data_IF_728883028188
#
_entry.id   IF_728883028188
#
_cell.length_a   1.000
_cell.length_b   1.000
_cell.length_c   1.000
_cell.angle_alpha   90.00
_cell.angle_beta   90.00
_cell.angle_gamma   90.00
#
_symmetry.space_group_name_H-M   'P 1'
#
loop_
_entity.id
_entity.type
_entity.pdbx_description
1 polymer ?
#
# COMPACT_ATOMS: atom_id res chain seq x y z
N UNK A 1 61.94 2.23 -11.44
CA UNK A 1 61.48 1.71 -12.24
C UNK A 1 60.28 0.65 -12.30
N UNK A 2 59.04 0.86 -13.20
CA UNK A 2 57.80 0.19 -12.94
C UNK A 2 57.17 -0.15 -11.75
N UNK A 3 55.85 0.04 -11.36
CA UNK A 3 54.50 -0.57 -11.95
C UNK A 3 54.38 -1.81 -11.33
N UNK A 4 52.87 -2.40 -10.92
CA UNK A 4 51.68 -1.72 -11.01
C UNK A 4 50.75 -2.36 -10.09
N UNK A 5 49.68 -1.69 -9.73
CA UNK A 5 48.32 -1.75 -9.24
C UNK A 5 47.81 -2.80 -9.45
N UNK A 6 47.31 -3.53 -8.60
CA UNK A 6 45.45 -4.24 -8.38
C UNK A 6 44.97 -4.35 -7.11
N UNK A 7 44.27 -3.74 -7.00
CA UNK A 7 42.80 -4.06 -7.55
C UNK A 7 41.82 -5.03 -7.00
N UNK A 8 41.23 -4.58 -5.81
CA UNK A 8 40.31 -5.33 -5.16
C UNK A 8 38.86 -5.85 -6.29
N UNK A 9 38.61 -7.20 -6.41
CA UNK A 9 37.52 -7.48 -7.09
C UNK A 9 36.75 -7.86 -5.99
N UNK A 10 35.85 -7.69 -6.46
CA UNK A 10 34.60 -7.63 -5.59
C UNK A 10 33.94 -8.60 -6.41
N UNK A 11 33.83 -10.34 -5.84
CA UNK A 11 32.22 -11.76 -6.04
C UNK A 11 31.40 -10.50 -6.13
N UNK A 12 31.01 -10.03 -7.49
CA UNK A 12 29.12 -9.94 -7.48
C UNK A 12 29.22 -10.96 -9.02
N UNK A 13 29.27 -12.12 -8.42
CA UNK A 13 28.45 -13.15 -9.53
C UNK A 13 27.09 -13.46 -9.79
N UNK A 14 26.62 -12.85 -10.35
CA UNK A 14 25.32 -13.38 -11.52
C UNK A 14 25.09 -14.64 -11.40
N UNK A 15 23.81 -15.49 -11.21
CA UNK A 15 23.85 -16.55 -11.68
C UNK A 15 23.24 -16.43 -12.94
N UNK A 16 24.59 -17.16 -13.90
CA UNK A 16 24.05 -17.40 -15.58
C UNK A 16 22.79 -18.05 -15.69
N UNK A 17 22.35 -17.45 -16.82
CA UNK A 17 20.78 -17.39 -17.84
C UNK A 17 20.38 -19.26 -17.81
N UNK A 18 21.48 -19.97 -17.68
CA UNK A 18 21.53 -21.20 -18.03
C UNK A 18 20.33 -22.31 -17.13
N UNK A 19 19.90 -21.61 -15.94
CA UNK A 19 18.67 -22.32 -15.28
C UNK A 19 17.80 -21.98 -16.27
N UNK A 20 17.50 -21.55 -17.01
CA UNK A 20 16.03 -21.88 -17.44
C UNK A 20 15.84 -22.18 -18.82
N UNK A 21 16.66 -23.48 -18.56
CA UNK A 21 16.53 -24.36 -19.90
C UNK A 21 16.30 -25.96 -19.26
N UNK A 22 15.70 -26.06 -18.52
CA UNK A 22 14.33 -27.71 -18.63
C UNK A 22 13.40 -27.32 -17.97
N UNK A 23 12.29 -27.09 -18.82
CA UNK A 23 10.57 -26.79 -19.05
C UNK A 23 9.94 -27.92 -20.00
N UNK A 24 9.86 -29.15 -19.58
CA UNK A 24 8.80 -30.37 -20.46
C UNK A 24 8.82 -31.40 -19.31
N UNK A 25 7.83 -31.67 -18.59
CA UNK A 25 7.63 -32.87 -17.63
C UNK A 25 6.27 -32.78 -16.79
N UNK A 26 5.12 -33.50 -16.71
CA UNK A 26 4.26 -33.65 -16.01
C UNK A 26 4.42 -33.56 -14.46
N UNK A 27 4.77 -32.69 -13.99
CA UNK A 27 5.09 -32.90 -12.22
C UNK A 27 5.09 -31.08 -12.45
N UNK A 28 4.94 -30.74 -10.63
CA UNK A 28 5.22 -29.51 -9.76
C UNK A 28 6.49 -28.82 -10.39
N UNK A 29 6.69 -28.21 -11.35
CA UNK A 29 7.91 -27.71 -11.74
C UNK A 29 8.85 -27.33 -10.81
N UNK A 30 8.66 -27.42 -9.79
CA UNK A 30 9.68 -26.95 -9.10
C UNK A 30 10.08 -27.64 -7.93
N UNK A 31 10.41 -29.10 -7.36
CA UNK A 31 10.27 -29.46 -5.96
C UNK A 31 11.23 -28.99 -5.19
N UNK A 32 12.69 -28.59 -5.60
CA UNK A 32 13.46 -27.85 -5.01
C UNK A 32 13.15 -26.31 -4.39
N UNK A 33 11.86 -26.04 -4.95
CA UNK A 33 11.81 -24.32 -4.39
C UNK A 33 10.75 -24.12 -3.14
N UNK A 34 10.11 -25.77 -2.95
CA UNK A 34 9.83 -25.62 -1.21
C UNK A 34 11.07 -25.99 -0.36
N UNK A 35 12.02 -26.23 -0.78
CA UNK A 35 13.54 -26.46 0.62
C UNK A 35 13.78 -25.10 0.42
N UNK A 36 13.74 -24.23 -0.05
CA UNK A 36 14.31 -23.28 0.34
C UNK A 36 14.26 -22.84 1.25
N UNK A 37 15.63 -22.32 1.95
CA UNK A 37 15.67 -20.83 3.02
C UNK A 37 14.86 -19.72 3.14
N UNK A 38 14.36 -19.20 4.12
CA UNK A 38 13.53 -18.24 3.98
C UNK A 38 14.08 -16.90 3.67
N UNK A 39 15.18 -16.81 3.51
CA UNK A 39 16.36 -15.61 2.78
C UNK A 39 15.98 -15.51 1.26
N UNK A 40 17.08 -16.93 0.85
CA UNK A 40 17.11 -17.06 -0.54
C UNK A 40 16.02 -17.00 -1.13
N UNK A 41 14.57 -17.61 -0.31
CA UNK A 41 13.45 -17.82 -1.49
C UNK A 41 13.05 -16.42 -1.37
N UNK A 42 13.13 -15.46 -0.46
CA UNK A 42 12.70 -13.79 -0.30
C UNK A 42 13.79 -13.14 -1.70
N UNK A 43 14.67 -12.92 -1.52
CA UNK A 43 15.63 -12.72 -2.63
C UNK A 43 15.04 -13.35 -4.32
N UNK A 44 14.92 -14.47 -4.35
CA UNK A 44 14.23 -14.92 -5.41
C UNK A 44 13.05 -14.70 -5.79
N UNK A 45 12.15 -14.19 -4.95
CA UNK A 45 10.87 -14.14 -4.87
C UNK A 45 11.01 -12.72 -5.56
N UNK A 46 11.73 -11.60 -5.25
CA UNK A 46 12.17 -10.29 -5.49
C UNK A 46 12.70 -10.42 -6.82
N UNK A 47 13.70 -10.96 -7.11
CA UNK A 47 13.61 -11.09 -8.58
C UNK A 47 13.01 -11.42 -9.52
N UNK A 48 12.04 -12.51 -9.08
CA UNK A 48 11.12 -12.87 -10.07
C UNK A 48 9.91 -11.79 -10.52
N UNK A 49 9.32 -11.62 -9.36
CA UNK A 49 8.45 -10.06 -9.23
C UNK A 49 8.96 -9.28 -10.43
N UNK A 50 10.63 -8.62 -10.60
CA UNK A 50 10.97 -7.77 -11.06
C UNK A 50 11.21 -8.38 -12.57
N UNK A 51 11.64 -9.27 -12.97
CA UNK A 51 11.48 -10.07 -13.90
C UNK A 51 9.99 -9.73 -14.83
N UNK A 52 9.38 -10.40 -13.80
CA UNK A 52 7.63 -10.72 -14.86
C UNK A 52 7.02 -9.30 -14.86
N UNK A 53 7.33 -8.19 -13.61
CA UNK A 53 7.21 -6.53 -14.14
C UNK A 53 7.96 -6.36 -15.68
N UNK A 54 8.70 -6.47 -15.53
CA UNK A 54 9.42 -6.17 -16.98
C UNK A 54 8.54 -7.25 -18.31
N UNK A 55 8.49 -8.06 -17.98
CA UNK A 55 7.78 -9.12 -19.66
C UNK A 55 6.13 -8.67 -19.64
N UNK A 56 5.54 -7.90 -18.43
CA UNK A 56 4.55 -7.43 -18.49
C UNK A 56 4.61 -5.92 -19.36
N UNK A 57 5.54 -5.18 -18.96
CA UNK A 57 5.92 -4.15 -19.26
C UNK A 57 6.30 -3.92 -20.90
N UNK A 58 6.80 -5.12 -20.84
CA UNK A 58 6.78 -5.05 -22.65
C UNK A 58 5.94 -6.21 -23.36
N UNK A 59 4.53 -6.19 -23.24
CA UNK A 59 3.82 -6.38 -23.32
C UNK A 59 4.04 -8.29 -23.74
N UNK A 60 5.11 -9.02 -23.08
CA UNK A 60 5.04 -10.00 -23.39
C UNK A 60 4.35 -10.77 -22.92
N UNK A 61 3.20 -11.48 -22.95
CA UNK A 61 2.10 -12.40 -22.49
C UNK A 61 2.51 -13.67 -21.90
N UNK A 62 3.44 -14.24 -22.44
CA UNK A 62 3.72 -15.98 -22.55
C UNK A 62 4.78 -15.55 -20.91
N UNK A 63 6.05 -14.93 -21.74
CA UNK A 63 6.54 -14.98 -20.67
C UNK A 63 5.97 -13.97 -18.87
N UNK A 64 5.10 -13.36 -19.19
CA UNK A 64 4.76 -12.61 -18.04
C UNK A 64 3.63 -14.01 -17.32
N UNK A 65 3.05 -14.72 -18.19
CA UNK A 65 2.21 -16.18 -17.75
C UNK A 65 3.03 -16.88 -16.55
N UNK A 66 4.46 -17.33 -17.37
CA UNK A 66 5.62 -18.05 -16.57
C UNK A 66 6.00 -17.40 -15.06
N UNK A 67 6.32 -16.27 -15.76
CA UNK A 67 6.82 -15.69 -14.07
C UNK A 67 5.42 -15.56 -13.00
N UNK A 68 3.74 -14.90 -13.09
CA UNK A 68 3.31 -15.02 -12.53
C UNK A 68 3.09 -16.51 -11.79
N UNK A 69 3.45 -17.53 -12.81
CA UNK A 69 3.22 -19.25 -12.18
C UNK A 69 4.04 -19.33 -11.36
N UNK A 70 5.42 -18.99 -11.38
CA UNK A 70 6.30 -19.51 -10.56
C UNK A 70 6.54 -18.49 -9.14
N UNK A 71 5.82 -17.18 -9.54
CA UNK A 71 5.87 -16.46 -7.74
C UNK A 71 4.56 -17.30 -7.50
N UNK A 72 3.75 -18.06 -8.09
CA UNK A 72 2.00 -18.42 -7.43
C UNK A 72 2.70 -19.32 -6.35
N UNK A 73 3.76 -20.05 -6.82
CA UNK A 73 3.76 -21.31 -5.92
C UNK A 73 5.27 -20.98 -4.85
N UNK A 74 5.33 -19.86 -4.37
CA UNK A 74 6.18 -19.11 -3.97
C UNK A 74 5.52 -18.05 -2.97
N UNK A 75 4.63 -17.24 -3.45
CA UNK A 75 4.01 -16.08 -2.33
C UNK A 75 2.92 -17.27 -1.69
N UNK A 76 2.86 -16.65 -0.52
CA UNK A 76 1.30 -16.71 0.53
C UNK A 76 0.88 -15.44 1.19
N UNK A 77 -0.20 -15.39 1.22
CA UNK A 77 -0.48 -14.26 2.19
C UNK A 77 -0.95 -14.30 3.59
N UNK A 78 -0.02 -15.81 3.47
CA UNK A 78 -0.08 -16.23 5.40
C UNK A 78 1.09 -16.61 5.57
N UNK A 79 2.01 -16.19 4.81
CA UNK A 79 3.55 -16.54 4.80
C UNK A 79 4.77 -15.63 5.32
N UNK A 80 5.62 -15.42 5.16
CA UNK A 80 6.41 -14.29 5.69
C UNK A 80 6.17 -13.17 4.90
N UNK A 81 7.10 -12.09 5.59
CA UNK A 81 6.86 -10.74 4.94
C UNK A 81 6.70 -10.64 3.24
N UNK A 82 7.83 -11.07 2.88
CA UNK A 82 7.90 -10.85 1.61
C UNK A 82 7.42 -12.14 0.80
N UNK A 83 6.90 -13.39 1.13
CA UNK A 83 5.83 -14.18 0.81
C UNK A 83 4.43 -13.33 0.51
N UNK A 84 3.81 -12.47 1.52
CA UNK A 84 2.79 -12.09 1.44
C UNK A 84 3.24 -10.79 0.59
N UNK A 85 3.92 -9.60 1.04
CA UNK A 85 4.21 -9.00 -0.24
C UNK A 85 4.60 -9.58 -1.87
N UNK A 86 5.04 -10.37 -1.97
CA UNK A 86 5.32 -11.27 -3.65
C UNK A 86 3.84 -11.74 -3.72
N UNK A 87 2.48 -11.84 -2.67
CA UNK A 87 0.65 -12.30 -3.27
C UNK A 87 0.76 -11.36 -3.64
N UNK A 88 0.61 -9.98 -3.09
CA UNK A 88 -0.06 -8.93 -3.76
C UNK A 88 0.17 -8.60 -5.03
N UNK A 89 1.11 -8.61 -5.04
CA UNK A 89 2.59 -7.92 -6.41
C UNK A 89 1.99 -8.82 -7.28
N UNK A 90 1.93 -10.03 -7.10
CA UNK A 90 1.92 -11.05 -8.14
C UNK A 90 0.16 -10.92 -8.49
N UNK A 91 -0.79 -10.70 -7.39
CA UNK A 91 -2.30 -10.12 -8.01
C UNK A 91 -2.41 -8.79 -8.54
N UNK A 92 -1.50 -7.78 -8.30
CA UNK A 92 -1.82 -6.88 -8.92
C UNK A 92 -0.87 -6.77 -10.51
N UNK A 93 0.07 -7.55 -10.64
CA UNK A 93 0.94 -7.64 -12.01
C UNK A 93 0.05 -8.55 -13.02
N UNK A 94 -0.81 -9.79 -12.68
CA UNK A 94 -2.00 -10.40 -13.30
C UNK A 94 -3.24 -9.58 -13.38
N UNK A 95 -3.65 -8.66 -12.71
CA UNK A 95 -4.52 -7.45 -13.25
C UNK A 95 -4.06 -6.56 -13.73
N UNK A 96 -3.04 -6.07 -13.95
CA UNK A 96 -2.53 -5.17 -14.94
C UNK A 96 -2.09 -5.58 -16.29
N UNK A 97 -2.28 -7.10 -16.08
CA UNK A 97 -2.06 -7.80 -17.43
C UNK A 97 -3.30 -8.26 -18.02
N UNK A 98 -4.36 -8.14 -17.40
CA UNK A 98 -5.79 -8.09 -17.47
C UNK A 98 -6.56 -7.08 -18.37
N UNK A 99 -6.14 -6.03 -17.70
CA UNK A 99 -6.09 -4.72 -18.27
C UNK A 99 -5.71 -3.98 -20.02
N UNK A 100 -4.70 -4.94 -20.29
CA UNK A 100 -5.50 -5.37 -21.84
C UNK A 100 -5.76 -5.96 -22.93
N UNK A 101 -6.69 -6.86 -22.06
CA UNK A 101 -8.14 -7.03 -22.83
C UNK A 101 -9.29 -6.40 -22.03
N UNK A 102 -9.98 -5.38 -21.93
CA UNK A 102 -11.22 -4.76 -21.41
C UNK A 102 -12.04 -5.11 -21.05
N UNK A 103 -13.07 -6.55 -21.84
CA UNK A 103 -14.28 -6.82 -22.06
C UNK A 103 -13.39 -8.00 -20.89
N UNK A 104 -12.31 -9.06 -20.92
CA UNK A 104 -12.18 -9.94 -19.98
C UNK A 104 -11.95 -9.63 -18.22
N UNK A 105 -11.77 -8.09 -18.50
CA UNK A 105 -11.37 -7.30 -16.91
C UNK A 105 -12.89 -7.03 -16.53
N UNK A 106 -13.14 -6.38 -17.53
CA UNK A 106 -15.15 -6.31 -17.42
C UNK A 106 -15.55 -7.84 -16.89
N UNK A 107 -16.03 -8.33 -17.32
CA UNK A 107 -16.45 -9.43 -16.96
C UNK A 107 -15.91 -10.59 -15.85
N UNK A 108 -14.67 -10.06 -15.73
CA UNK A 108 -14.05 -11.14 -14.24
C UNK A 108 -14.81 -9.80 -13.10
N UNK A 109 -14.84 -8.92 -12.79
CA UNK A 109 -15.44 -7.62 -11.90
C UNK A 109 -16.96 -7.63 -11.90
N UNK A 110 -17.52 -8.42 -13.01
CA UNK A 110 -18.61 -7.41 -13.03
C UNK A 110 -19.37 -7.71 -11.92
N UNK A 111 -19.13 -8.85 -10.89
CA UNK A 111 -19.42 -9.66 -9.30
C UNK A 111 -18.95 -9.01 -8.58
N UNK A 112 -18.01 -8.03 -8.34
CA UNK A 112 -17.26 -7.57 -7.45
C UNK A 112 -18.04 -6.88 -6.79
N UNK A 113 -18.68 -6.92 -5.26
CA UNK A 113 -19.26 -6.33 -4.64
C UNK A 113 -17.64 -5.98 -3.53
N UNK A 114 -18.29 -4.45 -3.48
CA UNK A 114 -17.55 -4.03 -2.40
C UNK A 114 -18.04 -3.40 -1.19
N UNK A 115 -17.88 -4.09 -0.13
CA UNK A 115 -18.43 -3.51 1.20
C UNK A 115 -18.01 -2.17 1.68
N UNK A 116 -18.90 -1.37 1.82
CA UNK A 116 -18.79 -0.26 2.39
C UNK A 116 -18.24 -0.57 4.17
N UNK A 117 -18.90 -1.22 4.75
CA UNK A 117 -18.48 -1.43 5.94
C UNK A 117 -16.75 -2.20 6.43
N UNK A 118 -16.82 -3.01 5.32
CA UNK A 118 -15.36 -3.20 5.38
C UNK A 118 -14.26 -2.74 4.95
N UNK A 119 -14.49 -1.75 3.88
CA UNK A 119 -13.53 -0.72 4.07
C UNK A 119 -13.69 0.89 5.30
N UNK A 120 -14.51 0.74 6.30
CA UNK A 120 -14.32 1.85 7.50
C UNK A 120 -13.21 0.50 8.70
N UNK A 121 -13.69 -0.68 8.29
CA UNK A 121 -13.30 -1.68 9.53
C UNK A 121 -11.80 -1.26 8.97
N UNK A 122 -11.25 -1.60 7.73
CA UNK A 122 -9.74 -1.56 7.61
C UNK A 122 -9.30 -0.06 7.88
N UNK A 123 -10.19 1.02 7.66
CA UNK A 123 -9.61 2.22 8.02
C UNK A 123 -9.58 2.46 9.22
N UNK A 124 -10.46 1.83 10.42
CA UNK A 124 -10.35 2.42 11.86
C UNK A 124 -9.01 1.08 12.19
N UNK A 125 -8.79 -0.29 11.89
CA UNK A 125 -7.78 -1.06 12.51
C UNK A 125 -6.15 -0.55 11.85
N UNK A 126 -5.94 0.36 10.69
CA UNK A 126 -5.27 0.80 10.24
C UNK A 126 -5.36 2.19 11.68
N UNK A 127 -5.75 3.16 11.38
CA UNK A 127 -5.87 3.82 12.52
C UNK A 127 -5.19 3.73 13.86
N UNK A 128 -5.73 2.25 14.36
CA UNK A 128 -5.70 1.67 16.04
C UNK A 128 -4.28 1.47 16.01
N UNK A 129 -3.87 0.50 14.51
CA UNK A 129 -2.52 -0.14 14.68
C UNK A 129 -0.96 0.72 14.70
N UNK A 130 -1.07 1.21 13.51
CA UNK A 130 -0.28 2.23 13.14
C UNK A 130 -0.78 3.61 13.58
N UNK A 131 1.17 4.27 13.67
CA UNK A 131 1.30 5.68 14.40
C UNK A 131 1.15 6.64 12.62
N UNK A 132 1.17 6.49 11.80
CA UNK A 132 1.21 7.38 10.46
C UNK A 132 0.10 8.24 10.61
N UNK A 133 -1.03 7.61 11.11
CA UNK A 133 -2.76 9.13 10.83
C UNK A 133 -2.28 9.75 11.95
N UNK A 134 -2.12 9.46 12.78
CA UNK A 134 -1.72 10.21 14.58
C UNK A 134 -0.94 10.95 14.04
N UNK A 135 0.51 10.67 13.87
CA UNK A 135 1.29 11.50 13.96
C UNK A 135 1.24 12.53 12.41
N UNK A 136 1.01 12.76 11.79
CA UNK A 136 0.25 13.53 10.58
C UNK A 136 -1.07 14.64 10.95
N UNK A 137 -1.72 13.80 11.74
CA UNK A 137 -3.09 14.47 12.43
C UNK A 137 -2.46 15.60 13.79
N UNK A 138 -1.55 14.80 14.48
CA UNK A 138 -0.84 16.06 15.35
C UNK A 138 0.09 17.11 14.99
N UNK A 139 0.98 17.22 13.31
CA UNK A 139 1.87 17.62 12.88
C UNK A 139 0.92 18.91 12.32
N UNK A 140 -0.27 18.57 11.59
CA UNK A 140 -1.37 19.77 10.72
C UNK A 140 -1.81 20.13 11.52
N UNK A 141 -2.50 19.53 12.64
CA UNK A 141 -3.36 20.36 13.33
C UNK A 141 -2.08 21.70 14.20
N UNK A 142 -0.95 20.81 14.68
CA UNK A 142 0.32 22.12 15.08
C UNK A 142 0.62 22.72 13.75
N UNK A 143 0.45 22.74 12.65
CA UNK A 143 0.77 23.67 11.58
C UNK A 143 -0.36 24.60 11.25
N UNK A 144 -1.65 24.11 11.67
CA UNK A 144 -2.99 24.75 11.47
C UNK A 144 -2.63 25.75 12.53
N UNK A 145 -2.41 25.19 14.02
CA UNK A 145 -2.97 26.41 15.20
C UNK A 145 -1.49 27.27 15.16
N UNK A 146 -0.14 27.24 14.10
CA UNK A 146 0.41 28.40 14.11
C UNK A 146 0.30 29.38 12.78
N UNK A 147 -0.59 28.77 12.11
CA UNK A 147 -0.65 29.38 10.59
C UNK A 147 -2.18 30.54 11.14
N UNK A 148 -2.74 29.70 11.99
CA UNK A 148 -3.96 30.79 12.23
C UNK A 148 -3.94 31.47 14.15
N UNK A 149 -2.86 31.62 14.12
CA UNK A 149 -2.11 32.68 14.94
C UNK A 149 -3.09 34.07 15.17
N UNK A 150 -4.06 34.38 16.38
CA UNK A 150 -4.69 35.65 16.23
C UNK A 150 -5.96 35.84 15.56
N UNK A 151 -6.27 34.51 14.53
CA UNK A 151 -7.33 34.85 13.68
C UNK A 151 -8.36 34.73 14.44
N UNK A 152 -9.60 35.11 14.16
CA UNK A 152 -10.85 35.35 14.43
C UNK A 152 -11.90 33.92 13.92
N UNK A 153 -11.64 34.01 12.35
CA UNK A 153 -12.70 33.23 11.82
C UNK A 153 -11.96 31.93 11.47
N UNK A 154 -11.56 30.84 11.48
CA UNK A 154 -10.95 29.85 10.80
C UNK A 154 -12.21 28.82 9.91
N UNK A 155 -11.91 28.49 8.38
CA UNK A 155 -12.44 27.68 7.52
C UNK A 155 -11.36 26.51 7.30
N UNK A 156 -11.45 25.76 7.97
CA UNK A 156 -11.04 24.23 7.12
C UNK A 156 -11.86 23.31 6.57
N UNK A 157 -11.14 22.84 5.46
CA UNK A 157 -11.51 22.24 4.36
C UNK A 157 -10.53 20.95 4.08
N UNK A 158 -11.46 19.57 4.90
CA UNK A 158 -10.67 18.51 4.91
C UNK A 158 -11.38 17.70 3.64
N UNK A 159 -10.53 17.28 2.91
CA UNK A 159 -11.01 16.23 1.11
C UNK A 159 -11.19 14.93 1.65
N UNK A 160 -10.37 14.36 2.30
CA UNK A 160 -10.89 13.04 2.94
C UNK A 160 -11.14 12.85 4.47
N UNK A 161 -12.13 13.21 5.20
CA UNK A 161 -12.69 12.99 6.18
C UNK A 161 -13.40 11.40 7.01
N UNK A 162 -12.57 10.67 7.19
CA UNK A 162 -12.92 9.09 7.37
C UNK A 162 -12.89 8.85 9.39
N UNK A 163 -12.16 9.85 10.27
CA UNK A 163 -12.06 9.50 11.33
C UNK A 163 -11.56 11.11 12.41
N UNK A 164 -12.41 11.51 12.89
CA UNK A 164 -12.90 12.68 13.76
C UNK A 164 -12.00 13.15 14.60
N UNK A 165 -10.85 11.89 15.20
CA UNK A 165 -10.12 12.67 16.19
C UNK A 165 -8.94 13.74 15.65
N UNK A 166 -8.71 13.79 14.66
CA UNK A 166 -7.70 14.75 14.00
C UNK A 166 -9.00 16.44 14.21
N UNK A 167 -9.87 16.46 14.17
CA UNK A 167 -10.99 17.41 14.52
C UNK A 167 -11.08 17.81 16.02
N UNK A 168 -11.24 16.40 16.42
CA UNK A 168 -11.83 16.94 18.23
C UNK A 168 -10.39 17.17 18.68
N UNK A 169 -9.03 16.72 18.26
CA UNK A 169 -8.05 17.29 18.98
C UNK A 169 -7.50 19.03 18.73
N UNK A 170 -8.20 19.06 17.37
CA UNK A 170 -7.57 20.74 17.07
C UNK A 170 -8.83 21.29 17.79
N UNK A 171 -9.93 21.24 18.06
CA UNK A 171 -11.17 21.84 18.72
C UNK A 171 -10.67 21.92 20.30
N UNK A 172 -9.81 21.17 20.88
CA UNK A 172 -9.71 21.30 22.41
C UNK A 172 -8.24 22.19 22.00
N UNK A 173 -7.12 22.26 21.60
CA UNK A 173 -6.39 22.91 20.89
C UNK A 173 -6.73 24.28 20.76
N UNK A 174 -7.54 24.53 20.15
CA UNK A 174 -8.09 26.13 19.74
C UNK A 174 -9.06 26.52 21.00
N UNK A 175 -9.62 25.75 21.79
CA UNK A 175 -10.05 26.17 22.90
C UNK A 175 -9.38 26.85 24.20
N UNK A 176 -7.90 26.34 23.97
CA UNK A 176 -7.22 26.39 24.61
C UNK A 176 -5.97 27.78 24.36
N UNK A 177 -6.47 28.15 23.20
CA UNK A 177 -5.63 29.75 23.13
C UNK A 177 -5.76 30.61 23.99
N UNK A 178 -4.69 31.47 24.19
CA UNK A 178 -4.97 32.19 25.84
C UNK A 178 -5.73 33.86 25.30
N UNK A 179 -6.67 33.59 23.35
CA UNK A 179 -6.73 34.87 22.98
C UNK A 179 -8.45 34.51 23.19
N UNK A 180 -8.75 33.12 23.74
CA UNK A 180 -10.21 32.45 23.27
C UNK A 180 -10.09 32.05 22.14
N UNK A 181 -11.54 31.12 22.15
CA UNK A 181 -11.40 29.89 20.49
C UNK A 181 -11.73 31.05 19.07
N UNK A 182 -11.22 30.65 17.94
CA UNK A 182 -11.91 31.79 16.75
C UNK A 182 -13.59 30.84 16.68
N UNK A 183 -14.44 31.53 15.68
CA UNK A 183 -15.24 30.86 15.03
C UNK A 183 -14.70 29.53 14.04
N UNK A 184 -15.07 28.65 14.37
CA UNK A 184 -14.35 27.48 13.34
C UNK A 184 -15.54 26.98 12.78
N UNK A 185 -15.17 27.10 11.17
CA UNK A 185 -16.07 26.46 10.45
C UNK A 185 -15.13 25.06 9.68
N UNK A 186 -15.81 24.07 9.84
CA UNK A 186 -15.27 22.80 8.60
C UNK A 186 -16.06 22.10 7.75
N UNK A 187 -15.48 21.93 6.46
CA UNK A 187 -16.16 21.91 5.57
C UNK A 187 -15.29 20.23 4.90
N UNK A 188 -15.96 19.32 4.89
CA UNK A 188 -15.66 18.20 4.23
C UNK A 188 -15.89 17.40 2.79
N UNK A 189 -15.31 17.18 2.04
CA UNK A 189 -16.14 16.62 1.02
C UNK A 189 -16.55 15.24 1.31
N UNK A 190 -17.62 15.08 0.61
CA UNK A 190 -18.52 13.79 0.94
C UNK A 190 -18.26 12.61 0.58
N UNK A 191 -17.39 11.98 0.91
CA UNK A 191 -17.19 10.33 0.98
C UNK A 191 -18.92 9.86 1.22
N UNK A 192 -19.15 8.94 -0.06
CA UNK A 192 -20.82 8.38 0.41
C UNK A 192 -20.78 7.16 1.62
N UNK A 193 -21.56 7.79 2.83
CA UNK A 193 -22.47 6.47 3.71
C UNK A 193 -21.49 6.57 4.86
N UNK A 194 -22.56 6.73 5.87
CA UNK A 194 -22.59 6.66 7.04
C UNK A 194 -21.71 7.26 8.54
N UNK A 195 -20.80 8.00 8.05
CA UNK A 195 -19.93 9.67 8.94
C UNK A 195 -20.90 10.54 9.40
N UNK A 196 -21.87 10.90 8.72
CA UNK A 196 -22.98 12.10 9.17
C UNK A 196 -23.67 11.98 10.66
N UNK A 197 -24.00 10.65 10.91
CA UNK A 197 -24.51 10.62 12.03
C UNK A 197 -23.68 10.21 13.20
N UNK A 198 -22.52 10.03 12.42
CA UNK A 198 -21.79 10.05 13.71
C UNK A 198 -20.93 11.35 14.76
N UNK A 199 -20.77 12.41 13.31
CA UNK A 199 -20.32 13.98 13.80
C UNK A 199 -21.30 14.71 14.46
N UNK A 200 -22.91 14.28 13.56
CA UNK A 200 -24.06 15.34 13.92
C UNK A 200 -24.78 15.04 15.09
N UNK A 201 -24.31 13.37 15.64
CA UNK A 201 -24.87 12.89 17.02
C UNK A 201 -23.40 13.56 18.79
N UNK A 202 -22.12 13.75 18.04
CA UNK A 202 -21.10 13.94 19.14
C UNK A 202 -21.36 15.69 19.05
N UNK A 203 -21.72 16.26 17.82
CA UNK A 203 -21.15 17.81 17.69
C UNK A 203 -22.54 18.37 18.53
N UNK A 204 -23.31 17.52 18.74
CA UNK A 204 -25.36 18.28 19.73
C UNK A 204 -24.62 17.52 21.36
N UNK A 205 -23.65 16.96 21.63
CA UNK A 205 -23.08 16.19 22.59
C UNK A 205 -22.56 17.56 23.49
N UNK A 206 -21.54 18.37 22.61
CA UNK A 206 -20.31 18.55 23.60
C UNK A 206 -21.00 20.40 23.19
N UNK A 207 -22.45 21.20 22.43
CA UNK A 207 -22.57 21.98 22.24
C UNK A 207 -23.63 22.59 23.77
#
# INVERSE_FOLDING_TARGET
MAGMIQGGQSFITSPPLQFMSWMSGLGSPFPWIRELKSEERGLYLIHLLVACANHVAAGSLENANIGLEQISHLASADGDTVQRIAAYFTEALANRVLKAWPGLHKALNSTKISCVHERIHVQNLFFELFPFLKLAYVITNQAIVEAMEGEKMVHIIDLDCFEPAQWINLFQTFNARPEGPPHLRITTERGVGSYDTSIDRRSRKMG
#
